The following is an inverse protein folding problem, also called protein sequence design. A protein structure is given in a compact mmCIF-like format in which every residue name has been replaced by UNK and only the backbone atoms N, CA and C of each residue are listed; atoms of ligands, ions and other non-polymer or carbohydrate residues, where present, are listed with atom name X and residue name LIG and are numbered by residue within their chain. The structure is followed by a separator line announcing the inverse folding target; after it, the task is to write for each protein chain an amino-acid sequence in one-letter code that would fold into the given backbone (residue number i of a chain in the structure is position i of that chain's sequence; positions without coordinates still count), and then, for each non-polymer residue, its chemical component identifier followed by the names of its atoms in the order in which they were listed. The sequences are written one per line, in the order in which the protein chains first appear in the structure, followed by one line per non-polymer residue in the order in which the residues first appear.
data_IF_056599347530
#
_entry.id   IF_056599347530
#
_cell.length_a   1.000
_cell.length_b   1.000
_cell.length_c   1.000
_cell.angle_alpha   90.00
_cell.angle_beta   90.00
_cell.angle_gamma   90.00
#
_symmetry.space_group_name_H-M   'P 1'
#
loop_
_entity.id
_entity.type
_entity.pdbx_description
1 polymer ?
#
# COMPACT_ATOMS: atom_id res chain seq x y z
N UNK A 1 -35.17 -50.11 23.45
CA UNK A 1 -35.17 -48.99 22.78
C UNK A 1 -34.69 -47.82 23.76
N UNK A 2 -33.14 -47.70 23.05
CA UNK A 2 -32.37 -46.43 23.60
C UNK A 2 -31.96 -45.99 22.69
N UNK A 3 -32.73 -44.81 22.24
CA UNK A 3 -31.94 -43.56 21.04
C UNK A 3 -30.59 -43.30 21.43
N UNK A 4 -30.02 -43.58 21.05
CA UNK A 4 -28.60 -42.65 20.83
C UNK A 4 -28.75 -41.55 20.04
N UNK A 5 -28.80 -40.23 20.60
CA UNK A 5 -28.97 -38.96 20.36
C UNK A 5 -27.38 -38.55 19.66
N UNK A 6 -27.43 -38.53 18.22
CA UNK A 6 -26.59 -38.00 17.44
C UNK A 6 -26.29 -36.77 18.21
N UNK A 7 -25.09 -36.01 18.25
CA UNK A 7 -24.23 -35.19 18.94
C UNK A 7 -23.72 -34.53 17.59
N UNK A 8 -24.83 -33.71 17.04
CA UNK A 8 -24.87 -32.92 15.97
C UNK A 8 -23.49 -31.49 16.21
N UNK A 9 -22.32 -31.73 15.12
CA UNK A 9 -21.83 -30.82 15.42
C UNK A 9 -22.70 -29.53 14.69
N UNK A 10 -23.33 -28.55 15.36
CA UNK A 10 -24.01 -27.21 14.93
C UNK A 10 -22.73 -26.83 13.35
N UNK A 11 -23.29 -27.02 12.41
CA UNK A 11 -22.55 -26.75 11.52
C UNK A 11 -23.04 -24.91 11.90
N UNK A 12 -21.81 -24.16 11.87
CA UNK A 12 -21.75 -23.08 12.34
C UNK A 12 -22.74 -22.23 11.29
N UNK A 13 -23.13 -21.30 11.14
CA UNK A 13 -23.97 -20.85 10.49
C UNK A 13 -23.62 -19.45 9.95
N UNK A 14 -23.66 -18.86 8.60
CA UNK A 14 -23.17 -17.59 8.20
C UNK A 14 -23.83 -16.59 8.96
N UNK A 15 -24.73 -16.30 9.21
CA UNK A 15 -25.80 -15.42 10.07
C UNK A 15 -25.10 -15.30 11.55
N UNK A 16 -24.95 -16.37 12.04
CA UNK A 16 -24.30 -16.82 13.48
C UNK A 16 -22.81 -15.70 13.50
N UNK A 17 -21.97 -15.89 12.76
CA UNK A 17 -20.98 -15.73 12.53
C UNK A 17 -20.90 -13.91 12.30
N UNK A 18 -21.81 -14.12 11.47
CA UNK A 18 -22.03 -12.01 11.11
C UNK A 18 -22.04 -11.41 12.39
N UNK A 19 -23.25 -11.78 13.61
CA UNK A 19 -23.29 -11.54 14.79
C UNK A 19 -22.17 -11.38 15.92
N UNK A 20 -21.39 -12.06 15.55
CA UNK A 20 -20.23 -11.95 16.60
C UNK A 20 -19.74 -10.46 16.02
N UNK A 21 -19.57 -9.71 17.19
CA UNK A 21 -18.93 -8.06 17.64
C UNK A 21 -17.57 -8.14 17.86
N UNK A 22 -17.13 -9.37 18.51
CA UNK A 22 -16.22 -9.76 19.03
C UNK A 22 -14.82 -10.68 18.31
N UNK A 23 -14.00 -9.48 17.86
CA UNK A 23 -12.61 -10.21 17.34
C UNK A 23 -11.81 -11.58 17.92
N UNK A 24 -11.58 -11.45 19.28
CA UNK A 24 -11.48 -12.48 20.24
C UNK A 24 -11.79 -13.71 20.24
N UNK A 25 -13.51 -13.41 19.78
CA UNK A 25 -14.20 -14.83 19.65
C UNK A 25 -14.23 -15.58 18.04
N UNK A 26 -13.94 -14.40 17.14
CA UNK A 26 -13.63 -15.19 16.04
C UNK A 26 -12.32 -15.59 16.02
N UNK A 27 -11.33 -15.11 16.66
CA UNK A 27 -9.83 -15.92 16.14
C UNK A 27 -9.93 -17.09 17.41
N UNK A 28 -10.92 -17.19 18.11
CA UNK A 28 -10.66 -18.53 19.14
C UNK A 28 -12.02 -19.58 18.65
N UNK A 29 -12.91 -18.99 17.49
CA UNK A 29 -13.72 -20.20 16.74
C UNK A 29 -12.82 -20.71 15.39
N UNK A 30 -11.43 -19.66 14.90
CA UNK A 30 -10.95 -20.17 13.98
C UNK A 30 -9.71 -21.08 14.41
N UNK A 31 -9.38 -21.23 15.69
CA UNK A 31 -8.67 -22.05 16.22
C UNK A 31 -9.24 -22.99 16.76
N UNK A 32 -10.16 -23.51 16.48
CA UNK A 32 -11.16 -24.46 17.25
C UNK A 32 -12.08 -25.33 16.52
N UNK A 33 -12.19 -24.42 14.76
CA UNK A 33 -12.36 -25.25 13.45
C UNK A 33 -11.54 -25.80 12.54
N UNK A 34 -11.91 -27.31 12.59
CA UNK A 34 -11.35 -28.28 12.15
C UNK A 34 -11.33 -28.45 10.23
N UNK A 35 -12.97 -27.97 10.20
CA UNK A 35 -13.76 -27.96 8.98
C UNK A 35 -13.22 -26.52 8.37
N UNK A 36 -12.75 -26.90 6.62
CA UNK A 36 -12.35 -25.63 6.02
C UNK A 36 -13.28 -24.74 5.46
N UNK A 37 -14.69 -25.29 5.23
CA UNK A 37 -15.35 -24.07 5.05
C UNK A 37 -16.06 -23.21 6.11
N UNK A 38 -16.24 -24.14 7.64
CA UNK A 38 -16.08 -23.05 8.44
C UNK A 38 -15.12 -22.68 8.93
N UNK A 39 -13.68 -22.72 8.79
CA UNK A 39 -12.76 -21.50 8.14
C UNK A 39 -12.82 -20.51 8.14
N UNK A 40 -12.90 -20.63 6.56
CA UNK A 40 -13.52 -19.99 5.59
C UNK A 40 -14.64 -18.91 5.56
N UNK A 41 -15.62 -19.29 6.48
CA UNK A 41 -16.52 -18.35 6.86
C UNK A 41 -16.29 -17.64 8.17
N UNK A 42 -15.62 -18.20 8.58
CA UNK A 42 -15.30 -17.01 10.17
C UNK A 42 -14.25 -16.46 9.65
N UNK A 43 -12.99 -16.56 8.69
CA UNK A 43 -12.12 -15.48 8.34
C UNK A 43 -12.66 -14.50 7.66
N UNK A 44 -14.55 -15.11 6.60
CA UNK A 44 -15.08 -13.90 5.78
C UNK A 44 -15.85 -13.20 7.14
N UNK A 45 -16.20 -13.24 8.01
CA UNK A 45 -16.74 -12.81 8.77
C UNK A 45 -15.98 -12.01 9.78
N UNK A 46 -14.47 -12.46 9.85
CA UNK A 46 -12.95 -11.48 10.91
C UNK A 46 -12.94 -10.29 9.41
N UNK A 47 -12.87 -10.43 8.80
CA UNK A 47 -13.11 -9.49 7.34
C UNK A 47 -13.94 -8.56 7.65
N UNK A 48 -15.25 -9.05 7.66
CA UNK A 48 -16.00 -7.67 7.49
C UNK A 48 -16.50 -6.80 8.82
N UNK A 49 -16.12 -7.47 10.15
CA UNK A 49 -16.04 -7.16 11.33
C UNK A 49 -15.33 -6.42 11.34
N UNK A 50 -14.10 -6.75 10.90
CA UNK A 50 -12.83 -5.62 10.82
C UNK A 50 -12.53 -4.30 9.76
N UNK A 51 -13.51 -4.52 8.68
CA UNK A 51 -13.60 -4.02 8.02
C UNK A 51 -14.64 -2.47 8.42
N UNK A 52 -16.04 -3.66 8.83
CA UNK A 52 -16.68 -2.71 9.35
C UNK A 52 -16.11 -1.72 10.40
N UNK A 53 -14.96 -2.18 11.63
CA UNK A 53 -14.65 -0.86 12.51
C UNK A 53 -13.55 0.08 11.75
N UNK A 54 -13.21 -0.44 11.06
CA UNK A 54 -11.65 0.65 9.60
C UNK A 54 -13.43 1.51 9.43
N UNK A 55 -14.04 1.41 8.53
CA UNK A 55 -14.91 2.31 7.80
C UNK A 55 -15.51 3.21 8.75
N UNK A 56 -15.89 2.48 10.15
CA UNK A 56 -16.88 3.37 11.17
C UNK A 56 -15.81 4.39 11.52
N UNK A 57 -14.26 3.90 12.06
CA UNK A 57 -13.87 5.10 12.37
C UNK A 57 -12.87 6.23 11.12
N UNK A 58 -13.11 5.73 9.60
CA UNK A 58 -12.88 6.75 9.28
C UNK A 58 -14.34 7.77 8.79
N UNK A 59 -14.92 6.75 9.10
CA UNK A 59 -16.41 7.84 9.17
C UNK A 59 -16.48 9.14 10.11
N UNK A 60 -16.19 8.50 11.67
CA UNK A 60 -16.47 9.38 12.67
C UNK A 60 -15.09 10.44 12.68
N UNK A 61 -13.87 10.26 11.62
CA UNK A 61 -13.19 11.55 11.60
C UNK A 61 -13.52 11.89 10.13
N UNK A 62 -14.20 11.73 9.43
CA UNK A 62 -14.74 12.46 8.40
C UNK A 62 -16.28 13.25 8.75
N UNK A 63 -16.90 12.59 9.79
CA UNK A 63 -18.15 13.62 10.26
C UNK A 63 -17.53 14.77 11.05
N UNK A 64 -16.46 14.20 12.39
CA UNK A 64 -15.91 15.48 13.38
C UNK A 64 -15.76 16.71 12.12
N UNK A 65 -15.10 16.22 10.85
CA UNK A 65 -14.02 17.32 10.41
C UNK A 65 -15.36 17.94 9.73
N UNK A 66 -16.58 17.52 8.89
CA UNK A 66 -17.49 18.07 8.31
C UNK A 66 -18.13 18.90 9.92
N UNK A 67 -18.41 18.33 10.62
CA UNK A 67 -19.25 19.26 12.03
C UNK A 67 -17.90 20.59 12.06
N UNK A 68 -16.99 20.45 12.18
CA UNK A 68 -15.99 21.53 12.47
C UNK A 68 -16.07 22.56 11.47
N UNK A 69 -16.76 22.09 10.11
CA UNK A 69 -16.59 23.14 8.86
C UNK A 69 -17.97 23.68 9.22
N UNK A 70 -19.16 22.76 9.51
CA UNK A 70 -20.40 23.80 9.53
C UNK A 70 -20.40 24.49 11.18
N UNK A 71 -19.83 24.40 11.80
CA UNK A 71 -19.27 25.13 13.30
C UNK A 71 -18.87 26.66 12.63
N UNK A 72 -17.92 26.39 11.72
CA UNK A 72 -17.08 27.73 11.45
C UNK A 72 -17.95 28.63 10.17
N UNK A 73 -18.48 28.07 9.76
CA UNK A 73 -19.69 28.93 8.73
C UNK A 73 -20.52 29.16 9.23
N UNK A 74 -21.41 28.98 10.62
CA UNK A 74 -22.32 29.39 11.55
C UNK A 74 -22.57 30.79 12.27
N UNK A 75 -20.96 31.17 12.54
CA UNK A 75 -20.67 32.17 13.42
C UNK A 75 -20.01 33.43 12.82
N UNK A 76 -21.01 33.63 11.56
CA UNK A 76 -21.09 34.62 10.47
C UNK A 76 -21.72 36.04 10.66
N UNK A 77 -22.59 36.01 11.71
CA UNK A 77 -23.58 37.09 11.53
C UNK A 77 -23.95 37.75 12.53
N UNK A 78 -23.39 39.18 12.44
CA UNK A 78 -24.14 40.42 13.46
C UNK A 78 -24.29 40.34 14.80
N UNK A 79 -23.41 41.53 15.68
CA UNK A 79 -23.21 42.71 15.37
C UNK A 79 -21.77 43.56 16.38
N UNK A 80 -21.30 44.06 16.03
CA UNK A 80 -21.05 45.42 16.48
C UNK A 80 -20.21 46.29 17.80
N UNK A 81 -19.07 46.99 17.04
CA UNK A 81 -17.98 47.09 17.96
C UNK A 81 -16.52 47.23 17.01
N UNK A 82 -16.51 49.00 17.07
CA UNK A 82 -15.36 48.82 15.98
C UNK A 82 -14.59 49.69 17.39
N UNK A 83 -13.24 49.31 17.36
CA UNK A 83 -12.07 50.02 17.87
C UNK A 83 -11.20 49.72 17.14
N UNK A 84 -10.57 50.89 16.44
CA UNK A 84 -9.26 50.78 15.82
C UNK A 84 -7.84 50.52 16.42
N UNK A 85 -6.71 50.13 15.80
CA UNK A 85 -4.83 50.12 15.82
C UNK A 85 -4.53 49.22 15.20
N UNK A 86 -3.69 49.05 14.25
CA UNK A 86 -2.91 50.34 13.42
C UNK A 86 -2.17 49.68 12.76
N UNK A 87 -1.75 50.28 11.44
CA UNK A 87 -1.13 49.49 9.84
C UNK A 87 0.13 49.16 10.10
N UNK A 88 0.37 48.65 9.65
CA UNK A 88 1.79 48.28 8.47
C UNK A 88 1.85 47.43 7.78
N UNK A 89 1.92 47.95 6.14
CA UNK A 89 1.88 47.51 4.84
C UNK A 89 3.01 47.85 4.26
N UNK A 90 3.76 47.44 3.73
CA UNK A 90 5.15 47.67 3.04
C UNK A 90 5.25 47.60 1.86
N UNK A 91 4.67 47.31 0.82
CA UNK A 91 4.92 46.95 -0.78
C UNK A 91 5.18 48.36 -1.39
N UNK A 92 5.91 48.46 -2.11
CA UNK A 92 6.32 49.61 -3.45
C UNK A 92 7.19 49.30 -4.59
N UNK A 93 6.03 49.80 -5.99
CA UNK A 93 6.54 49.83 -6.99
C UNK A 93 6.32 51.23 -7.83
N UNK A 94 6.36 52.09 -8.89
CA UNK A 94 7.50 52.08 -9.23
C UNK A 94 7.49 53.62 -9.57
N UNK A 95 8.48 54.23 -10.20
CA UNK A 95 7.92 54.90 -11.64
C UNK A 95 9.02 54.67 -13.09
N UNK A 96 8.14 54.83 -13.87
CA UNK A 96 8.56 54.52 -15.55
C UNK A 96 9.10 55.99 -16.01
N UNK A 97 9.67 55.92 -16.77
CA UNK A 97 9.92 56.39 -18.15
C UNK A 97 10.83 56.72 -18.98
N UNK A 98 10.51 56.01 -20.38
CA UNK A 98 10.99 56.09 -21.71
C UNK A 98 12.06 57.23 -22.49
N UNK A 99 11.93 56.99 -23.41
CA UNK A 99 12.49 56.09 -24.62
C UNK A 99 14.20 55.91 -25.13
N UNK A 100 14.46 55.42 -26.20
CA UNK A 100 14.09 55.05 -27.62
C UNK A 100 14.99 54.09 -28.43
N UNK A 101 14.54 53.03 -29.32
CA UNK A 101 15.30 52.68 -30.47
C UNK A 101 15.08 51.27 -30.85
N UNK A 102 13.90 51.08 -31.64
CA UNK A 102 13.91 49.82 -32.35
C UNK A 102 14.39 49.90 -33.71
N UNK A 103 14.66 49.12 -34.66
CA UNK A 103 14.38 47.80 -34.68
C UNK A 103 14.93 46.58 -35.53
N UNK A 104 15.20 45.42 -35.47
CA UNK A 104 14.67 44.52 -36.24
C UNK A 104 14.96 44.28 -37.80
N UNK A 105 14.94 42.92 -38.21
CA UNK A 105 14.53 41.69 -38.41
C UNK A 105 15.51 40.69 -39.35
N UNK A 106 15.39 39.40 -39.68
CA UNK A 106 15.16 38.40 -41.10
C UNK A 106 15.38 36.72 -39.85
N UNK A 107 14.47 35.82 -39.95
CA UNK A 107 13.88 35.38 -41.20
C UNK A 107 14.28 34.27 -42.01
N UNK A 108 13.38 33.30 -42.47
CA UNK A 108 13.61 31.57 -42.91
C UNK A 108 14.41 30.53 -42.61
N UNK A 109 14.58 29.17 -43.04
CA UNK A 109 13.23 28.81 -42.92
C UNK A 109 13.69 26.94 -43.79
N UNK A 110 13.05 26.07 -42.87
CA UNK A 110 12.65 24.42 -43.30
C UNK A 110 13.97 23.80 -43.71
N UNK A 111 13.71 22.47 -43.75
CA UNK A 111 13.96 21.39 -44.45
C UNK A 111 14.38 20.31 -43.87
N UNK A 112 14.34 18.88 -43.03
CA UNK A 112 14.89 18.07 -43.39
C UNK A 112 15.47 17.33 -44.98
N UNK A 113 16.67 16.15 -45.38
CA UNK A 113 15.81 14.61 -45.31
C UNK A 113 17.02 13.72 -44.88
N UNK A 114 16.25 12.20 -44.74
CA UNK A 114 17.65 11.30 -44.08
C UNK A 114 18.69 11.10 -45.46
N UNK A 115 19.47 9.88 -44.58
CA UNK A 115 20.51 9.12 -45.06
C UNK A 115 20.94 8.06 -44.34
N UNK A 116 20.50 6.69 -44.56
CA UNK A 116 20.80 5.49 -43.75
C UNK A 116 22.29 4.92 -44.09
N UNK A 117 22.44 4.15 -43.36
CA UNK A 117 23.57 3.12 -43.58
C UNK A 117 24.56 3.04 -42.23
N UNK A 118 24.56 1.54 -41.29
CA UNK A 118 25.46 1.06 -41.30
C UNK A 118 25.07 -0.01 -39.87
N UNK A 119 24.85 -1.62 -40.37
CA UNK A 119 24.65 -2.59 -38.92
C UNK A 119 25.88 -2.85 -38.36
N UNK A 120 25.45 -2.32 -36.83
CA UNK A 120 26.68 -2.98 -36.04
C UNK A 120 25.92 -3.70 -34.60
N UNK A 121 26.06 -4.44 -34.57
CA UNK A 121 25.31 -5.81 -33.59
C UNK A 121 26.34 -5.35 -32.55
N UNK A 122 24.87 -5.47 -31.51
CA UNK A 122 25.47 -4.83 -30.49
C UNK A 122 26.27 -5.65 -29.30
N UNK A 123 26.89 -6.41 -28.89
CA UNK A 123 27.61 -7.90 -28.03
C UNK A 123 26.12 -7.44 -26.84
N UNK A 124 26.02 -8.66 -26.66
CA UNK A 124 24.73 -9.10 -25.42
C UNK A 124 24.85 -8.36 -24.44
N UNK A 125 24.30 -6.96 -23.89
CA UNK A 125 24.54 -6.43 -22.53
C UNK A 125 24.21 -7.64 -21.26
N UNK A 126 24.71 -7.78 -20.57
CA UNK A 126 24.64 -7.68 -19.29
C UNK A 126 23.09 -7.16 -18.70
N UNK A 127 22.59 -7.80 -17.80
CA UNK A 127 20.80 -7.02 -17.94
C UNK A 127 21.42 -5.78 -17.05
N UNK A 128 20.49 -4.82 -17.66
CA UNK A 128 21.16 -3.30 -16.70
C UNK A 128 20.03 -3.15 -16.12
N UNK A 129 21.14 -2.81 -14.53
CA UNK A 129 20.55 -3.17 -13.42
C UNK A 129 19.79 -2.79 -13.25
N UNK A 130 19.40 -1.58 -13.78
CA UNK A 130 18.14 -0.18 -13.76
C UNK A 130 16.25 -1.09 -14.23
N UNK A 131 17.09 -1.78 -15.44
CA UNK A 131 15.87 -2.48 -16.03
C UNK A 131 15.91 -3.59 -15.01
N UNK A 132 16.31 -4.52 -14.40
CA UNK A 132 15.96 -5.55 -13.16
C UNK A 132 15.21 -4.76 -11.92
N UNK A 133 15.92 -3.89 -11.87
CA UNK A 133 15.13 -2.62 -10.35
C UNK A 133 13.92 -2.59 -10.76
N UNK A 134 13.56 -2.04 -12.11
CA UNK A 134 12.33 -1.51 -12.18
C UNK A 134 11.38 -2.39 -13.03
N UNK A 135 11.81 -3.99 -13.53
CA UNK A 135 11.24 -5.10 -13.67
C UNK A 135 10.61 -5.63 -12.21
N UNK A 136 11.52 -5.42 -11.12
CA UNK A 136 10.72 -6.04 -9.74
C UNK A 136 9.82 -5.16 -9.42
N UNK A 137 9.90 -3.45 -9.32
CA UNK A 137 9.14 -3.12 -8.67
C UNK A 137 7.69 -3.09 -9.94
N UNK A 138 8.26 -3.05 -11.46
CA UNK A 138 6.35 -3.60 -11.48
C UNK A 138 5.76 -5.09 -11.52
N UNK A 139 6.58 -6.13 -10.99
CA UNK A 139 5.93 -6.58 -10.71
C UNK A 139 5.65 -7.23 -9.60
N UNK A 140 5.77 -6.13 -8.42
CA UNK A 140 5.43 -6.10 -6.94
C UNK A 140 4.39 -5.05 -7.29
N UNK A 141 3.93 -3.70 -8.32
CA UNK A 141 2.38 -3.23 -8.51
C UNK A 141 1.93 -4.31 -9.04
N UNK A 142 2.04 -4.94 -9.91
CA UNK A 142 1.30 -5.80 -10.90
C UNK A 142 0.35 -7.24 -9.62
N UNK A 143 1.46 -7.57 -8.59
CA UNK A 143 0.90 -8.33 -7.45
C UNK A 143 -0.03 -8.03 -6.62
N UNK A 144 0.07 -6.45 -6.08
CA UNK A 144 0.01 -5.95 -5.13
C UNK A 144 -1.35 -4.90 -5.76
N UNK A 145 -2.03 -4.84 -6.91
CA UNK A 145 -3.13 -3.88 -7.51
C UNK A 145 -4.32 -4.45 -7.12
N UNK A 146 -4.56 -5.51 -6.65
CA UNK A 146 -6.02 -6.09 -5.61
C UNK A 146 -6.17 -5.94 -4.68
N UNK A 147 -5.16 -4.80 -3.76
CA UNK A 147 -4.99 -4.77 -2.37
C UNK A 147 -5.15 -3.26 -2.31
N UNK A 148 -6.08 -3.37 -1.64
CA UNK A 148 -6.66 -1.59 -0.84
C UNK A 148 -4.90 -1.24 0.46
N UNK A 149 -5.13 0.01 0.02
CA UNK A 149 -4.02 0.95 1.07
C UNK A 149 -2.51 0.84 0.51
N UNK A 150 -2.02 -0.13 -0.80
CA UNK A 150 -0.84 -0.31 -1.21
C UNK A 150 -0.81 0.27 -2.69
N UNK A 151 0.36 1.21 -2.61
CA UNK A 151 0.82 1.96 -3.96
C UNK A 151 2.49 2.04 -3.75
N UNK A 152 2.36 0.88 -4.22
CA UNK A 152 4.23 0.37 -4.36
C UNK A 152 4.61 1.31 -5.61
N UNK A 153 5.54 2.88 -5.09
CA UNK A 153 5.93 3.62 -5.92
C UNK A 153 8.06 3.73 -6.10
N UNK A 154 8.35 3.12 -5.03
CA UNK A 154 9.81 2.62 -4.10
C UNK A 154 9.78 1.92 -3.93
N UNK A 155 10.91 1.55 -3.36
CA UNK A 155 11.80 0.43 -2.44
C UNK A 155 12.03 1.10 -0.98
N UNK A 156 11.32 1.80 -0.97
CA UNK A 156 11.67 2.85 0.52
C UNK A 156 10.39 3.38 1.60
N UNK A 157 9.64 4.33 1.37
CA UNK A 157 8.95 4.73 1.93
C UNK A 157 7.02 4.33 1.46
N UNK A 158 7.00 3.50 0.00
CA UNK A 158 5.95 2.62 0.22
C UNK A 158 6.13 1.47 1.07
N UNK A 159 6.89 0.93 1.38
CA UNK A 159 7.25 -0.02 2.26
C UNK A 159 7.34 -0.20 4.02
N UNK A 160 7.02 1.47 4.36
CA UNK A 160 7.93 1.64 5.83
C UNK A 160 6.45 0.61 6.79
N UNK A 161 5.33 1.37 6.30
CA UNK A 161 4.12 0.55 7.40
C UNK A 161 3.66 -0.52 7.30
N UNK A 162 5.18 -1.64 6.31
CA UNK A 162 4.56 -2.95 6.59
C UNK A 162 3.43 -3.94 5.49
N UNK A 163 2.60 -2.65 5.48
CA UNK A 163 1.39 -3.27 4.30
C UNK A 163 1.74 -3.69 3.26
N UNK A 164 2.59 -3.44 2.24
CA UNK A 164 3.48 -3.52 1.06
C UNK A 164 4.22 -5.08 1.06
N UNK A 165 4.36 -5.84 2.12
CA UNK A 165 4.97 -6.86 2.56
C UNK A 165 4.04 -7.55 2.52
N UNK A 166 2.82 -7.09 3.49
CA UNK A 166 1.96 -8.39 3.94
C UNK A 166 1.11 -8.54 2.43
N UNK A 167 0.87 -7.78 1.88
CA UNK A 167 -0.49 -7.62 0.87
C UNK A 167 0.87 -8.60 -0.32
N UNK A 168 1.82 -8.62 -0.77
CA UNK A 168 2.62 -9.11 -1.42
C UNK A 168 2.60 -10.60 -1.50
N UNK A 169 3.17 -10.84 0.52
CA UNK A 169 3.43 -12.27 0.91
C UNK A 169 1.69 -12.68 0.74
N UNK A 170 0.88 -12.47 1.11
CA UNK A 170 -1.16 -12.74 1.10
C UNK A 170 -0.96 -13.09 -0.62
N UNK A 171 -0.47 -12.19 -1.53
CA UNK A 171 -0.80 -12.51 -2.77
C UNK A 171 -0.43 -14.08 -3.42
N UNK A 172 0.79 -14.81 -2.17
CA UNK A 172 0.89 -16.00 -3.00
C UNK A 172 0.19 -16.86 -1.70
N UNK A 173 0.44 -16.55 -0.46
CA UNK A 173 -0.14 -17.08 0.41
C UNK A 173 -1.43 -16.67 1.25
N UNK A 174 -2.56 -16.77 0.64
CA UNK A 174 -4.12 -15.75 1.17
C UNK A 174 -4.40 -16.39 2.52
N UNK A 175 -3.93 -17.98 2.78
CA UNK A 175 -4.05 -18.65 3.56
C UNK A 175 -3.18 -18.34 5.22
N UNK A 176 -2.20 -17.45 4.99
CA UNK A 176 -1.16 -17.38 6.00
C UNK A 176 -1.81 -16.68 6.87
N UNK A 177 -2.21 -14.89 6.77
CA UNK A 177 -2.70 -14.26 7.72
C UNK A 177 -4.66 -13.54 7.08
N UNK A 178 -4.73 -12.99 7.76
CA UNK A 178 -5.96 -12.07 7.12
C UNK A 178 -5.61 -10.60 6.88
N UNK A 179 -5.56 -10.20 5.64
CA UNK A 179 -4.46 -8.64 4.91
C UNK A 179 -5.74 -7.55 5.53
N UNK A 180 -7.21 -8.52 5.34
CA UNK A 180 -8.55 -6.85 5.61
C UNK A 180 -8.22 -6.17 7.00
N UNK A 181 -7.41 -7.24 8.34
CA UNK A 181 -7.29 -6.52 8.86
C UNK A 181 -5.99 -5.56 10.02
N UNK A 182 -5.00 -5.54 8.54
CA UNK A 182 -3.84 -4.52 9.08
C UNK A 182 -3.94 -3.28 8.88
N UNK A 183 -2.99 -2.87 9.75
CA UNK A 183 -3.55 -1.78 10.58
C UNK A 183 -2.00 -0.81 10.08
N UNK A 184 -1.85 -0.14 8.86
CA UNK A 184 -1.15 0.80 8.99
C UNK A 184 -0.37 1.46 9.87
N UNK A 185 -0.57 1.68 11.05
CA UNK A 185 0.11 2.40 12.54
C UNK A 185 0.68 1.37 13.29
N UNK A 186 0.44 -0.08 12.82
CA UNK A 186 0.89 -1.26 13.64
C UNK A 186 2.44 -1.67 12.65
N UNK A 187 3.13 -0.81 11.89
CA UNK A 187 4.29 -1.50 11.41
C UNK A 187 5.25 -2.75 11.55
N UNK A 188 6.09 -2.56 12.97
CA UNK A 188 5.97 -3.33 13.63
C UNK A 188 5.25 -4.96 13.79
N UNK A 189 4.22 -5.11 13.75
CA UNK A 189 3.27 -6.06 14.16
C UNK A 189 3.57 -6.59 12.56
N UNK A 190 2.95 -5.72 11.32
CA UNK A 190 3.04 -5.94 10.06
C UNK A 190 4.21 -6.36 9.10
N UNK A 191 5.18 -6.03 9.68
CA UNK A 191 6.95 -6.10 9.22
C UNK A 191 7.08 -7.62 9.76
N UNK A 192 6.58 -7.87 11.20
CA UNK A 192 7.00 -9.29 11.88
C UNK A 192 6.10 -10.36 11.48
N UNK A 193 4.80 -9.78 10.85
CA UNK A 193 3.89 -10.85 10.33
C UNK A 193 4.08 -11.53 8.81
N UNK A 194 4.74 -10.71 8.07
CA UNK A 194 5.13 -10.72 6.44
C UNK A 194 6.24 -11.57 6.71
N UNK A 195 7.13 -11.24 7.53
CA UNK A 195 8.99 -11.89 7.32
C UNK A 195 8.28 -13.31 8.28
N UNK A 196 7.76 -13.24 9.06
CA UNK A 196 7.65 -14.94 9.79
C UNK A 196 6.66 -15.66 8.42
N UNK A 197 5.49 -14.99 8.33
CA UNK A 197 4.92 -15.80 6.75
C UNK A 197 6.04 -16.40 5.62
N UNK A 198 6.49 -15.27 5.01
CA UNK A 198 7.52 -15.46 3.89
C UNK A 198 8.71 -16.16 4.41
N UNK A 199 9.36 -16.84 5.63
CA UNK A 199 10.43 -17.79 6.03
C UNK A 199 9.62 -19.11 6.32
N UNK A 200 8.49 -19.19 6.58
CA UNK A 200 7.30 -20.43 7.08
C UNK A 200 7.47 -20.93 5.71
N UNK A 201 6.74 -20.27 4.73
CA UNK A 201 5.98 -20.48 3.85
C UNK A 201 7.15 -20.60 2.68
N UNK A 202 7.67 -19.53 2.53
CA UNK A 202 8.36 -19.52 1.06
C UNK A 202 10.32 -19.72 1.41
N UNK A 203 10.41 -20.15 2.32
CA UNK A 203 11.37 -20.37 2.90
C UNK A 203 12.47 -19.15 2.39
N UNK A 204 12.17 -17.67 2.92
CA UNK A 204 12.75 -16.67 2.49
C UNK A 204 13.43 -16.40 3.95
N UNK A 205 14.96 -16.12 3.78
CA UNK A 205 15.87 -16.01 4.99
C UNK A 205 15.39 -14.38 5.80
N UNK A 206 15.70 -14.11 6.52
CA UNK A 206 15.00 -12.81 7.24
C UNK A 206 16.26 -12.10 7.22
N UNK A 207 15.85 -11.41 6.35
CA UNK A 207 17.26 -10.38 5.98
C UNK A 207 17.15 -8.95 6.58
N UNK A 208 16.31 -8.81 7.03
CA UNK A 208 15.37 -7.52 7.19
C UNK A 208 15.40 -7.77 9.04
N UNK A 209 15.27 -7.09 10.09
CA UNK A 209 14.67 -6.54 11.07
C UNK A 209 13.93 -5.88 10.94
N UNK A 210 12.44 -6.53 11.91
CA UNK A 210 11.56 -5.48 11.90
C UNK A 210 11.50 -3.87 12.99
N UNK A 211 12.22 -4.24 13.90
CA UNK A 211 12.64 -3.52 14.72
C UNK A 211 13.61 -2.00 14.25
N UNK A 212 14.59 -2.42 13.69
CA UNK A 212 15.15 -1.36 12.78
C UNK A 212 14.55 -0.61 11.92
N UNK A 213 13.37 -1.65 11.07
CA UNK A 213 12.95 -0.76 9.96
C UNK A 213 11.61 0.54 10.84
N UNK A 214 11.51 -0.21 11.99
CA UNK A 214 10.43 1.17 12.50
C UNK A 214 10.94 2.49 13.18
N UNK A 215 12.28 1.78 13.46
CA UNK A 215 13.09 2.70 14.25
C UNK A 215 13.68 4.23 13.10
N UNK A 216 13.85 3.35 11.71
CA UNK A 216 14.12 4.60 11.23
C UNK A 216 12.81 5.17 10.71
N UNK A 217 13.52 6.52 10.07
CA UNK A 217 12.13 7.21 9.40
C UNK A 217 11.73 6.55 7.57
N UNK A 218 12.45 6.53 7.07
CA UNK A 218 12.53 5.28 6.06
C UNK A 218 13.13 4.15 5.74
N UNK A 219 13.22 3.49 5.46
CA UNK A 219 13.79 2.31 5.17
C UNK A 219 15.06 2.61 3.75
N UNK A 220 16.39 1.65 4.32
CA UNK A 220 17.15 1.86 3.28
C UNK A 220 16.58 0.75 1.40
N UNK A 221 16.38 1.86 0.85
CA UNK A 221 15.88 1.24 -0.52
C UNK A 221 16.34 0.23 -1.13
N UNK A 222 18.07 -0.22 -0.84
CA UNK A 222 18.67 -1.28 -1.16
C UNK A 222 18.36 -2.77 -0.11
N UNK A 223 18.30 -2.04 1.03
CA UNK A 223 17.87 -3.17 1.68
C UNK A 223 16.54 -4.03 1.48
N UNK A 224 15.30 -3.24 1.21
CA UNK A 224 14.61 -3.33 0.78
C UNK A 224 13.96 -4.39 -0.90
N UNK A 225 14.49 -3.75 -1.49
CA UNK A 225 15.20 -4.25 -3.14
C UNK A 225 16.06 -5.84 -2.59
N UNK A 226 17.11 -5.65 -2.04
CA UNK A 226 17.32 -7.04 -2.00
C UNK A 226 16.57 -8.13 -0.99
N UNK A 227 15.74 -7.60 -0.11
CA UNK A 227 14.88 -8.86 0.57
C UNK A 227 14.32 -9.18 -0.14
N UNK A 228 13.29 -8.35 -1.47
CA UNK A 228 12.46 -8.28 -2.61
C UNK A 228 12.98 -9.15 -3.63
N UNK A 229 14.22 -9.07 -3.96
CA UNK A 229 14.64 -9.83 -4.82
C UNK A 229 15.21 -11.48 -4.64
N UNK A 230 14.96 -11.46 -2.89
CA UNK A 230 15.21 -12.90 -2.78
C UNK A 230 14.05 -13.34 -2.40
N UNK A 231 13.07 -13.22 -1.90
CA UNK A 231 11.59 -13.18 -2.02
C UNK A 231 10.99 -14.17 -3.25
N UNK A 232 11.48 -12.95 -4.00
CA UNK A 232 11.33 -13.27 -5.81
C UNK A 232 11.76 -14.85 -6.06
N UNK A 233 13.10 -14.73 -5.61
CA UNK A 233 13.75 -15.78 -5.47
C UNK A 233 13.35 -17.08 -5.29
N UNK A 234 12.96 -17.22 -4.00
CA UNK A 234 12.68 -18.26 -3.08
C UNK A 234 11.16 -18.64 -3.84
N UNK A 235 10.26 -17.50 -4.27
CA UNK A 235 8.67 -18.26 -4.83
C UNK A 235 9.44 -18.88 -6.63
N UNK A 236 10.25 -18.55 -6.96
CA UNK A 236 10.50 -18.79 -8.49
C UNK A 236 10.71 -20.50 -8.12
N UNK A 237 12.30 -20.46 -7.31
CA UNK A 237 12.42 -22.10 -6.96
C UNK A 237 11.01 -22.79 -5.83
N UNK A 238 10.00 -22.44 -5.78
CA UNK A 238 9.08 -23.27 -5.50
C UNK A 238 7.78 -23.37 -6.08
N UNK A 239 8.44 -22.87 -7.68
CA UNK A 239 7.94 -22.99 -9.07
C UNK A 239 6.00 -21.76 -8.64
N UNK A 240 6.45 -21.43 -8.01
CA UNK A 240 4.92 -20.30 -7.65
C UNK A 240 5.20 -18.76 -8.47
N UNK A 241 6.51 -18.26 -9.12
CA UNK A 241 6.74 -17.48 -9.98
C UNK A 241 7.17 -18.50 -11.56
N UNK A 242 6.37 -17.93 -12.54
CA UNK A 242 6.92 -18.81 -13.71
C UNK A 242 8.16 -18.16 -14.82
N UNK A 243 8.59 -18.05 -14.18
CA UNK A 243 10.36 -17.07 -15.25
C UNK A 243 10.05 -18.05 -16.59
N UNK A 244 10.22 -17.18 -18.21
CA UNK A 244 10.41 -18.20 -18.70
C UNK A 244 11.83 -18.92 -18.76
N UNK A 245 11.98 -19.87 -18.79
CA UNK A 245 13.33 -20.88 -19.45
C UNK A 245 13.70 -20.35 -20.23
N UNK A 246 14.86 -19.56 -20.42
CA UNK A 246 15.87 -19.51 -21.53
C UNK A 246 16.01 -21.34 -21.95
N UNK A 247 15.81 -21.66 -23.10
CA UNK A 247 16.37 -22.65 -23.78
C UNK A 247 17.78 -22.72 -24.04
#
# INVERSE_FOLDING_TARGET
MESKTDVGSASVTSEDLAAVEDEEVLNKMLDNATDFAERRMIRAALRELLKKKRDKREQDRGSRQQDLRQQGLSKGGKTGGAVSIGRASMAQQPPANRPSGQPSPSAGSETSPAVASAQKCPPAAAPNVKNVKQMLLDWCRAKTEPYEGVDIRNFSSSWKDGIAFCALVHRFFPDAFEYSILNPNKPRENFQLAFNAAERLAGCPPLLDADDLVRMKEPDWKCVYTYIQEFYRCLVEKGLVKTKKRP
#
